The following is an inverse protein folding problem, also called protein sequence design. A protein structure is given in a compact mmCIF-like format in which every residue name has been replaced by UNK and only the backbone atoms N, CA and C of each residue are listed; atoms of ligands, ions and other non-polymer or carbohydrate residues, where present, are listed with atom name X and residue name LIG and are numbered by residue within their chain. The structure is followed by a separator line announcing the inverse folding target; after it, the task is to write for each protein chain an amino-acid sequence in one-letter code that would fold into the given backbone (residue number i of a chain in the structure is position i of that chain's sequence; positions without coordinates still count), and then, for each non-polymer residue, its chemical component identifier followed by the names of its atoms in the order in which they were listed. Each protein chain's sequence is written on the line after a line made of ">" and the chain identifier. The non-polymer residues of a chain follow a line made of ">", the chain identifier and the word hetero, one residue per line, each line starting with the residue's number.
data_IF_108755689753
#
_entry.id   IF_108755689753
#
_cell.length_a   1.000
_cell.length_b   1.000
_cell.length_c   1.000
_cell.angle_alpha   90.00
_cell.angle_beta   90.00
_cell.angle_gamma   90.00
#
_symmetry.space_group_name_H-M   'P 1'
#
loop_
_entity.id
_entity.type
_entity.pdbx_description
1 polymer ?
#
# COMPACT_ATOMS: atom_id res chain seq x y z
N UNK A 1 -14.66 -1.64 -2.16
CA UNK A 1 -14.29 -0.15 -1.04
C UNK A 1 -12.99 -0.44 -1.41
N UNK A 2 -12.48 -1.64 -0.25
CA UNK A 2 -11.29 -1.87 0.18
C UNK A 2 -10.40 -2.35 -0.65
N UNK A 3 -10.73 -3.19 -2.09
CA UNK A 3 -10.13 -3.80 -2.61
C UNK A 3 -9.60 -2.07 -3.89
N UNK A 4 -10.91 -1.37 -4.01
CA UNK A 4 -10.55 -0.31 -4.85
C UNK A 4 -9.22 0.68 -4.46
N UNK A 5 -9.45 0.49 -3.32
CA UNK A 5 -8.48 1.43 -2.47
C UNK A 5 -6.77 0.57 -2.70
N UNK A 6 -6.99 -0.39 -2.38
CA UNK A 6 -6.05 -1.08 -2.99
C UNK A 6 -5.07 -0.88 -4.39
N UNK A 7 -6.28 -1.33 -5.44
CA UNK A 7 -6.02 -1.07 -6.45
C UNK A 7 -5.41 0.69 -6.89
N UNK A 8 -6.01 1.47 -6.19
CA UNK A 8 -5.49 2.79 -6.14
C UNK A 8 -4.10 3.26 -6.10
N UNK A 9 -3.95 3.00 -5.04
CA UNK A 9 -2.57 3.00 -4.12
C UNK A 9 -1.98 2.30 -5.07
N UNK A 10 -1.96 0.95 -5.35
CA UNK A 10 -0.58 0.32 -6.39
C UNK A 10 -0.47 1.38 -7.76
N UNK A 11 -1.66 1.88 -8.20
CA UNK A 11 -1.61 2.44 -9.49
C UNK A 11 -0.80 3.67 -8.70
N UNK A 12 -0.08 4.17 -8.12
CA UNK A 12 0.41 5.09 -7.46
C UNK A 12 1.97 5.18 -6.75
N UNK A 13 1.89 3.48 -7.31
CA UNK A 13 3.51 3.13 -6.57
C UNK A 13 4.40 3.87 -7.59
N UNK A 14 5.39 3.82 -7.07
CA UNK A 14 7.04 4.16 -7.45
C UNK A 14 8.03 3.26 -7.98
N UNK A 15 8.24 2.70 -8.91
CA UNK A 15 9.80 1.41 -8.60
C UNK A 15 10.79 1.92 -9.07
N UNK A 16 12.25 2.10 -8.31
CA UNK A 16 13.35 2.13 -9.04
C UNK A 16 14.22 1.01 -8.97
N UNK A 17 15.08 0.80 -9.55
CA UNK A 17 16.55 -0.41 -9.25
C UNK A 17 17.76 0.26 -8.49
N UNK A 18 17.60 -0.55 -7.59
CA UNK A 18 18.49 -0.23 -6.76
C UNK A 18 20.06 -0.98 -6.98
N UNK A 19 20.96 -1.19 -6.00
CA UNK A 19 22.00 -1.77 -5.68
C UNK A 19 21.63 -2.61 -4.36
N UNK A 20 21.46 -3.63 -4.51
CA UNK A 20 20.73 -4.38 -3.58
C UNK A 20 20.59 -5.77 -4.57
N UNK A 21 20.43 -7.27 -3.43
CA UNK A 21 20.58 -8.38 -3.68
C UNK A 21 19.08 -8.87 -4.08
N UNK A 22 18.30 -7.76 -3.73
CA UNK A 22 16.83 -7.90 -4.52
C UNK A 22 16.41 -5.93 -5.35
N UNK A 23 17.09 -5.96 -6.30
CA UNK A 23 17.46 -4.86 -7.38
C UNK A 23 15.96 -4.46 -7.01
N UNK A 24 15.10 -4.54 -7.09
CA UNK A 24 13.58 -3.72 -7.13
C UNK A 24 13.24 -3.64 -6.51
N UNK A 25 12.79 -2.30 -5.84
CA UNK A 25 12.45 -1.37 -5.08
C UNK A 25 11.13 -0.50 -5.01
N UNK A 26 10.03 -1.10 -4.76
CA UNK A 26 8.75 0.07 -5.10
C UNK A 26 8.33 0.26 -3.85
N UNK A 27 7.53 1.83 -3.75
CA UNK A 27 7.00 2.70 -2.60
C UNK A 27 5.93 3.13 -2.99
N UNK A 28 4.92 3.42 -2.54
CA UNK A 28 3.40 4.14 -2.24
C UNK A 28 3.79 5.61 -1.69
N UNK A 29 4.05 6.37 -2.15
CA UNK A 29 4.41 7.84 -1.62
C UNK A 29 3.13 8.58 -0.60
N UNK A 30 2.08 8.04 -1.08
CA UNK A 30 1.12 8.24 -0.16
C UNK A 30 0.97 7.70 1.51
N UNK A 31 1.36 6.73 1.42
CA UNK A 31 1.04 5.40 2.34
C UNK A 31 2.14 5.49 2.77
N UNK A 32 2.82 6.13 3.74
CA UNK A 32 4.27 5.91 4.62
C UNK A 32 4.55 4.99 5.49
N UNK A 33 5.45 4.36 4.82
CA UNK A 33 6.24 3.10 5.52
C UNK A 33 5.73 1.91 4.69
N UNK A 34 5.10 1.66 3.40
CA UNK A 34 4.87 1.28 2.59
C UNK A 34 5.54 0.85 1.72
N UNK A 35 6.58 -0.15 1.67
CA UNK A 35 7.92 0.17 0.37
C UNK A 35 8.03 -1.50 0.19
N UNK A 36 9.01 -2.19 -0.45
CA UNK A 36 9.06 -3.49 -0.68
C UNK A 36 10.14 -3.92 -1.73
N UNK A 37 11.09 -4.78 -1.88
CA UNK A 37 11.85 -4.91 -2.58
C UNK A 37 11.48 -6.68 -3.40
N UNK A 38 12.17 -7.13 -4.08
CA UNK A 38 11.97 -7.77 -4.62
C UNK A 38 13.51 -8.17 -5.84
N UNK A 39 12.78 -9.69 -6.17
CA UNK A 39 14.38 -9.78 -7.52
C UNK A 39 13.96 -9.58 -8.56
N UNK A 40 12.69 -9.66 -9.11
CA UNK A 40 12.03 -9.39 -10.12
C UNK A 40 11.01 -8.17 -9.77
N UNK A 41 10.64 -7.59 -10.76
CA UNK A 41 9.70 -6.54 -10.40
C UNK A 41 8.10 -6.91 -10.03
N UNK A 42 7.63 -8.41 -11.10
CA UNK A 42 6.64 -8.86 -10.54
C UNK A 42 6.68 -9.04 -9.03
N UNK A 43 7.75 -9.60 -8.37
CA UNK A 43 7.76 -9.72 -7.16
C UNK A 43 8.09 -8.89 -6.14
N UNK A 44 8.95 -8.15 -6.85
CA UNK A 44 8.22 -6.60 -6.24
C UNK A 44 6.91 -6.30 -5.74
N UNK A 45 6.09 -5.79 -7.31
CA UNK A 45 4.97 -5.41 -6.70
C UNK A 45 4.07 -6.46 -6.16
N UNK A 46 4.16 -7.84 -5.83
CA UNK A 46 3.51 -8.78 -4.81
C UNK A 46 3.65 -8.55 -3.54
N UNK A 47 4.68 -8.19 -3.26
CA UNK A 47 5.69 -8.03 -1.75
C UNK A 47 5.32 -6.45 -1.78
N UNK A 48 4.96 -5.83 -2.29
CA UNK A 48 4.61 -4.19 -2.06
C UNK A 48 2.68 -4.15 -1.91
N UNK A 49 2.12 -5.12 -2.45
CA UNK A 49 1.11 -5.23 -2.17
C UNK A 49 0.67 -5.92 -0.96
N UNK A 50 1.34 -6.86 -0.75
CA UNK A 50 1.30 -7.68 0.58
C UNK A 50 1.48 -6.83 1.73
N UNK A 51 2.70 -5.57 1.57
CA UNK A 51 2.53 -4.90 2.88
C UNK A 51 1.69 -3.88 2.91
N UNK A 52 1.12 -3.37 1.87
CA UNK A 52 0.14 -2.19 1.44
C UNK A 52 -1.24 -2.98 2.47
N UNK A 53 -1.64 -4.23 2.08
CA UNK A 53 -2.63 -4.71 2.62
C UNK A 53 -2.57 -4.67 4.13
N UNK A 54 -1.42 -5.37 4.87
CA UNK A 54 -1.00 -5.48 6.03
C UNK A 54 -1.37 -3.98 7.02
N UNK A 55 -0.27 -3.18 5.93
CA UNK A 55 -0.55 -1.71 6.46
C UNK A 55 -1.62 -0.97 6.65
N UNK A 56 -2.53 -1.38 5.63
CA UNK A 56 -4.17 -0.88 5.95
C UNK A 56 -4.82 -1.85 7.28
N UNK A 57 -4.63 -3.02 7.26
CA UNK A 57 -5.04 -3.49 8.15
C UNK A 57 -4.88 -2.93 9.48
N UNK A 58 -4.00 -3.13 9.55
CA UNK A 58 -3.17 -2.39 11.27
C UNK A 58 -3.72 -0.55 11.43
N UNK A 59 -3.71 0.22 10.37
CA UNK A 59 -4.48 1.46 10.61
C UNK A 59 -6.15 1.02 10.82
N UNK A 60 -6.60 0.15 10.36
CA UNK A 60 -8.33 -0.12 10.43
C UNK A 60 -8.22 -0.78 11.85
N UNK A 61 -7.40 -1.73 12.32
CA UNK A 61 -7.43 -2.02 13.36
C UNK A 61 -7.16 -1.18 14.94
N UNK A 62 -5.91 -0.33 14.50
CA UNK A 62 -5.73 0.47 15.51
C UNK A 62 -6.64 1.90 15.26
N UNK A 63 -7.68 2.08 14.58
CA UNK A 63 -8.09 3.43 14.43
C UNK A 63 -7.26 4.40 13.96
N UNK A 64 -6.41 4.01 12.84
CA UNK A 64 -5.51 5.39 12.86
C UNK A 64 -5.88 5.99 10.97
N UNK A 65 -5.46 7.02 11.21
CA UNK A 65 -6.29 7.72 9.46
C UNK A 65 -5.59 7.14 8.57
N UNK A 66 -6.07 6.42 7.34
CA UNK A 66 -5.83 6.02 5.74
C UNK A 66 -5.95 7.46 5.01
N UNK A 67 -4.77 7.48 3.96
CA UNK A 67 -4.65 8.51 3.03
C UNK A 67 -5.61 8.74 2.20
N UNK A 68 -6.90 9.67 2.11
CA UNK A 68 -7.29 9.79 0.92
C UNK A 68 -6.62 9.31 -0.65
N UNK A 69 -6.88 8.75 -1.54
CA UNK A 69 -6.71 8.89 -2.77
C UNK A 69 -7.35 9.17 -4.17
N UNK A 70 -7.37 10.19 -4.64
CA UNK A 70 -7.85 10.84 -6.06
C UNK A 70 -9.72 10.18 -5.87
N UNK A 71 -10.27 10.37 -4.62
CA UNK A 71 -11.57 10.22 -4.54
C UNK A 71 -12.03 9.26 -4.43
N UNK A 72 -10.89 8.08 -3.82
CA UNK A 72 -10.96 6.96 -3.30
C UNK A 72 -10.83 6.90 -1.92
N UNK A 73 -11.12 6.34 -1.28
CA UNK A 73 -11.26 6.40 0.75
C UNK A 73 -11.73 5.37 1.57
N UNK A 74 -11.29 4.76 2.03
CA UNK A 74 -11.46 3.69 3.32
C UNK A 74 -12.75 4.52 4.56
N UNK A 75 -13.60 4.65 4.34
CA UNK A 75 -15.06 5.15 4.91
C UNK A 75 -14.38 4.80 6.17
N UNK A 76 -14.42 5.61 7.23
CA UNK A 76 -14.11 5.47 8.76
C UNK A 76 -15.03 4.96 9.04
N UNK A 77 -16.20 4.76 8.79
CA UNK A 77 -17.58 4.66 9.13
C UNK A 77 -17.91 3.36 9.21
N UNK A 78 -16.70 2.61 8.43
CA UNK A 78 -16.71 0.96 8.61
C UNK A 78 -16.31 0.78 10.11
N UNK A 79 -16.35 1.78 10.79
CA UNK A 79 -16.23 1.53 12.07
C UNK A 79 -17.41 1.75 12.43
N UNK A 80 -18.30 1.71 11.92
CA UNK A 80 -19.39 1.73 12.32
C UNK A 80 -20.06 1.41 13.48
N UNK A 81 -19.54 1.52 13.00
CA UNK A 81 -19.98 1.58 13.26
C UNK A 81 -20.05 1.26 14.19
N UNK A 82 -20.39 1.15 13.92
CA UNK A 82 -20.43 1.01 14.66
C UNK A 82 -21.00 0.63 14.83
#
# INVERSE_FOLDING_TARGET
>A
MLLEYIEKAMSKAKYERIKDKEPYYGEIPLCKGVWATGKTLAQCKKNLRETLESWIFIRIKNSLPIPTLSGTAIKPVIRVEV
#
